data_IF_367652550817
#
_entry.id   IF_367652550817
#
_cell.length_a   1.000
_cell.length_b   1.000
_cell.length_c   1.000
_cell.angle_alpha   90.00
_cell.angle_beta   90.00
_cell.angle_gamma   90.00
#
_symmetry.space_group_name_H-M   'P 1'
#
loop_
_entity.id
_entity.type
_entity.pdbx_description
1 polymer ?
#
# COMPACT_ATOMS: atom_id res chain seq x y z
N UNK A 1 -0.56 -5.40 31.83
CA UNK A 1 0.15 -4.30 30.76
C UNK A 1 -0.43 -3.12 29.97
N UNK A 2 -0.50 -2.01 30.13
CA UNK A 2 -0.61 -1.24 29.25
C UNK A 2 0.00 -1.29 27.83
N UNK A 3 -0.35 -1.62 26.85
CA UNK A 3 0.21 -1.40 26.27
C UNK A 3 0.50 0.29 25.65
N UNK A 4 1.85 0.67 25.34
CA UNK A 4 1.60 2.07 24.78
C UNK A 4 1.30 1.76 23.26
N UNK A 5 0.00 2.76 23.11
CA UNK A 5 -0.64 3.33 21.94
C UNK A 5 -0.14 4.96 22.19
N UNK A 6 0.37 4.76 20.90
CA UNK A 6 0.68 6.69 20.57
C UNK A 6 -0.55 7.59 19.74
N UNK A 7 -1.23 8.68 20.27
CA UNK A 7 -1.96 8.91 19.31
C UNK A 7 -1.55 10.33 18.14
N UNK A 8 -1.83 10.50 17.06
CA UNK A 8 -1.40 11.12 15.92
C UNK A 8 -1.93 12.42 16.18
N UNK A 9 -1.80 13.91 15.50
CA UNK A 9 -2.46 15.10 15.65
C UNK A 9 -3.02 14.59 13.88
N UNK A 10 -4.12 15.57 13.86
CA UNK A 10 -4.66 15.48 12.53
C UNK A 10 -4.06 16.47 11.85
N UNK A 11 -3.35 16.56 11.21
CA UNK A 11 -2.45 17.22 10.24
C UNK A 11 -2.56 16.36 8.87
N UNK A 12 -3.03 17.33 8.43
CA UNK A 12 -3.78 16.65 6.50
C UNK A 12 -2.17 16.53 5.80
N UNK A 13 -1.27 16.94 5.81
CA UNK A 13 0.22 17.13 5.59
C UNK A 13 0.71 15.96 5.63
N UNK A 14 0.39 15.65 7.33
CA UNK A 14 1.39 14.11 8.01
C UNK A 14 0.31 12.69 7.23
N UNK A 15 -1.10 13.44 7.86
CA UNK A 15 -2.00 12.37 6.99
C UNK A 15 -1.72 11.94 5.39
N UNK A 16 -1.37 12.30 4.77
CA UNK A 16 -1.36 12.52 3.23
C UNK A 16 0.08 11.54 3.14
N UNK A 17 0.97 11.90 3.88
CA UNK A 17 2.41 11.05 3.91
C UNK A 17 2.01 9.85 4.38
N UNK A 18 1.44 9.80 5.63
CA UNK A 18 1.32 8.23 6.20
C UNK A 18 0.19 7.16 5.26
N UNK A 19 -0.54 7.83 5.07
CA UNK A 19 -1.87 6.74 3.91
C UNK A 19 -0.87 6.34 2.40
N UNK A 20 0.39 6.90 2.12
CA UNK A 20 1.29 6.24 1.38
C UNK A 20 2.00 5.38 2.30
N UNK A 21 2.65 5.83 3.22
CA UNK A 21 3.77 5.04 3.94
C UNK A 21 3.23 3.85 4.28
N UNK A 22 1.54 3.82 5.12
CA UNK A 22 1.09 2.62 5.60
C UNK A 22 0.65 1.53 4.53
N UNK A 23 0.14 2.06 3.21
CA UNK A 23 0.19 1.61 2.26
C UNK A 23 0.85 0.68 2.17
N UNK A 24 2.42 1.27 1.91
CA UNK A 24 3.24 0.60 1.53
C UNK A 24 4.16 -0.78 2.77
N UNK A 25 3.87 -0.15 3.69
CA UNK A 25 3.82 -1.12 5.03
C UNK A 25 2.94 -2.34 4.84
N UNK A 26 1.44 -2.02 5.18
CA UNK A 26 0.92 -3.21 4.74
C UNK A 26 1.00 -4.04 3.50
N UNK A 27 0.93 -3.24 2.50
CA UNK A 27 1.52 -4.14 1.33
C UNK A 27 2.88 -5.11 1.37
N UNK A 28 3.97 -4.66 2.00
CA UNK A 28 5.23 -5.20 2.09
C UNK A 28 4.98 -6.77 3.06
N UNK A 29 4.57 -6.52 3.77
CA UNK A 29 3.64 -7.08 4.93
C UNK A 29 2.86 -8.68 4.22
N UNK A 30 1.82 -8.19 3.26
CA UNK A 30 1.01 -8.92 2.84
C UNK A 30 2.13 -10.28 1.63
N UNK A 31 3.45 -9.13 1.36
CA UNK A 31 3.67 -10.04 -0.09
C UNK A 31 4.97 -10.68 0.66
N UNK A 32 5.56 -10.56 2.28
CA UNK A 32 5.72 -11.50 2.80
C UNK A 32 5.81 -12.40 3.12
N UNK A 33 4.51 -12.61 3.40
CA UNK A 33 3.56 -14.03 3.68
C UNK A 33 3.69 -14.93 2.35
N UNK A 34 4.14 -14.37 1.77
CA UNK A 34 4.79 -15.39 0.36
C UNK A 34 6.13 -16.06 0.84
N UNK A 35 7.14 -15.43 1.61
CA UNK A 35 8.69 -16.08 1.74
C UNK A 35 8.29 -17.84 2.26
N UNK A 36 9.04 -18.86 0.98
CA UNK A 36 8.74 -19.98 1.08
C UNK A 36 6.96 -20.52 0.83
N UNK A 37 6.15 -20.01 -0.40
CA UNK A 37 5.03 -20.04 -0.20
C UNK A 37 5.10 -20.16 -1.74
N UNK A 38 5.93 -19.29 -2.63
CA UNK A 38 5.43 -18.96 -3.70
C UNK A 38 5.67 -20.61 -4.69
N UNK A 39 5.09 -20.61 -6.02
CA UNK A 39 5.17 -21.92 -6.55
C UNK A 39 6.71 -22.13 -7.20
N UNK A 40 7.70 -21.52 -7.58
CA UNK A 40 8.88 -21.69 -7.55
C UNK A 40 9.90 -20.50 -6.94
N UNK A 41 11.03 -21.02 -6.78
CA UNK A 41 11.75 -19.94 -6.15
C UNK A 41 12.00 -18.63 -6.58
N UNK A 42 12.31 -18.86 -7.89
CA UNK A 42 12.54 -17.53 -8.57
C UNK A 42 11.42 -16.35 -7.77
N UNK A 43 10.01 -16.63 -7.66
CA UNK A 43 9.15 -16.58 -7.63
C UNK A 43 8.95 -15.41 -5.99
N UNK A 44 9.68 -16.61 -5.52
CA UNK A 44 9.73 -16.45 -3.83
C UNK A 44 10.65 -14.91 -3.51
N UNK A 45 12.08 -15.55 -4.25
CA UNK A 45 12.76 -14.01 -4.37
C UNK A 45 12.36 -12.91 -4.78
N UNK A 46 11.38 -12.76 -5.90
CA UNK A 46 10.91 -11.82 -6.53
C UNK A 46 10.10 -11.17 -5.51
N UNK A 47 8.86 -11.73 -4.96
CA UNK A 47 7.85 -11.57 -3.73
C UNK A 47 9.10 -11.05 -2.47
N UNK A 48 9.56 -11.27 -2.18
CA UNK A 48 10.49 -11.10 -1.47
C UNK A 48 11.03 -10.26 -1.07
N UNK A 49 11.81 -9.99 -2.44
CA UNK A 49 12.51 -8.50 -2.73
C UNK A 49 11.59 -7.16 -3.10
N UNK A 50 10.41 -7.21 -3.61
CA UNK A 50 9.55 -6.31 -3.66
C UNK A 50 8.71 -5.86 -2.38
N UNK A 51 8.26 -6.84 -1.57
CA UNK A 51 8.04 -6.79 0.01
C UNK A 51 9.69 -5.54 0.68
N UNK A 52 10.96 -6.03 0.62
CA UNK A 52 12.00 -4.98 0.95
C UNK A 52 11.26 -3.90 0.14
N UNK A 53 11.79 -3.81 -1.12
CA UNK A 53 11.16 -2.56 -1.68
C UNK A 53 10.52 -1.53 -0.95
N UNK A 54 9.13 -2.25 -1.04
CA UNK A 54 7.93 -1.82 -0.35
C UNK A 54 7.95 -0.89 1.28
N UNK A 55 9.02 -2.42 1.78
CA UNK A 55 9.00 -1.76 3.14
C UNK A 55 10.64 -0.54 3.26
N UNK A 56 11.61 -0.26 2.47
CA UNK A 56 12.30 0.82 2.77
C UNK A 56 11.48 2.36 2.14
N UNK A 57 10.21 2.30 1.40
CA UNK A 57 9.40 2.84 0.55
C UNK A 57 8.61 3.65 2.35
N UNK A 58 8.00 2.69 3.02
CA UNK A 58 7.44 2.64 4.34
C UNK A 58 8.74 3.79 5.09
N UNK A 59 9.50 2.88 5.26
CA UNK A 59 10.44 3.21 6.13
C UNK A 59 11.16 5.06 6.35
N UNK A 60 11.28 5.08 4.85
CA UNK A 60 11.75 6.44 4.49
C UNK A 60 10.56 7.78 4.64
N UNK A 61 9.07 7.33 4.26
CA UNK A 61 7.81 8.23 4.31
C UNK A 61 7.39 8.59 5.87
N UNK A 62 7.68 7.26 7.21
CA UNK A 62 7.25 6.94 8.26
C UNK A 62 8.43 8.30 8.74
N UNK A 63 9.88 8.06 8.33
CA UNK A 63 11.24 9.17 9.38
C UNK A 63 10.09 10.35 8.89
N UNK A 64 10.23 10.61 6.97
CA UNK A 64 9.63 12.35 7.21
C UNK A 64 8.02 12.39 7.55
N UNK A 65 7.20 11.60 8.35
CA UNK A 65 5.84 11.76 8.34
C UNK A 65 6.31 12.10 9.85
N UNK A 66 7.34 11.39 10.86
CA UNK A 66 7.83 11.55 12.25
C UNK A 66 8.18 13.13 12.23
N UNK A 67 9.34 13.35 11.43
CA UNK A 67 9.63 14.75 11.28
C UNK A 67 8.79 15.96 10.71
N UNK A 68 7.74 15.92 10.20
CA UNK A 68 6.39 16.63 10.14
C UNK A 68 5.75 16.76 11.22
N UNK A 69 5.65 15.90 11.86
CA UNK A 69 4.78 15.54 13.38
C UNK A 69 5.11 16.59 14.33
N UNK A 70 6.56 17.43 14.09
CA UNK A 70 7.18 17.99 15.37
C UNK A 70 6.65 19.36 15.33
N UNK A 71 5.71 19.84 14.30
CA UNK A 71 5.02 21.56 14.36
C UNK A 71 3.76 21.13 15.75
N UNK A 72 3.30 19.59 15.93
CA UNK A 72 2.43 19.46 17.06
C UNK A 72 2.55 18.47 17.74
N UNK A 73 3.92 19.16 19.00
CA UNK A 73 4.54 18.29 20.34
C UNK A 73 3.69 17.05 20.45
N UNK A 74 4.42 15.95 20.79
CA UNK A 74 4.07 14.59 21.49
C UNK A 74 4.19 15.11 22.91
N UNK A 75 3.51 14.62 24.23
CA UNK A 75 3.65 15.28 25.29
C UNK A 75 4.98 15.30 25.84
N UNK A 76 5.97 14.62 25.05
CA UNK A 76 7.72 14.81 25.33
C UNK A 76 7.97 16.04 24.07
N UNK A 77 7.05 17.13 23.59
CA UNK A 77 8.47 17.61 22.45
C UNK A 77 9.30 16.96 21.86
N UNK A 78 9.18 15.85 21.42
CA UNK A 78 9.78 14.50 20.60
C UNK A 78 9.63 14.02 19.46
N UNK A 79 9.89 14.36 18.27
CA UNK A 79 9.11 13.55 16.84
C UNK A 79 9.05 12.20 17.13
N UNK A 80 8.23 12.20 16.56
CA UNK A 80 7.97 10.00 16.48
C UNK A 80 8.96 9.46 15.69
N UNK A 81 9.69 8.72 15.69
CA UNK A 81 10.57 7.38 14.72
C UNK A 81 9.61 6.78 13.93
N UNK A 82 10.27 5.87 13.07
CA UNK A 82 9.62 5.19 12.01
C UNK A 82 8.93 3.88 12.92
N UNK A 83 9.66 3.40 13.80
CA UNK A 83 9.43 2.43 14.63
C UNK A 83 8.02 2.67 15.32
N UNK A 84 8.17 3.92 16.11
CA UNK A 84 7.40 4.17 16.72
C UNK A 84 5.77 4.14 16.01
N UNK A 85 5.91 4.45 15.00
CA UNK A 85 4.91 4.90 14.00
C UNK A 85 4.24 3.75 13.67
N UNK A 86 5.05 2.78 13.21
CA UNK A 86 4.72 1.04 12.18
C UNK A 86 4.18 0.82 13.26
N UNK A 87 5.23 0.16 14.79
CA UNK A 87 4.43 -0.22 15.85
C UNK A 87 3.76 -0.28 17.14
N UNK A 88 3.63 0.93 17.30
CA UNK A 88 3.13 1.83 18.55
C UNK A 88 1.22 2.51 18.37
N UNK A 89 1.21 2.12 16.80
CA UNK A 89 -0.17 3.23 16.39
C UNK A 89 -1.34 1.62 16.46
N UNK A 90 -2.94 2.10 17.05
CA UNK A 90 -3.74 0.78 16.67
C UNK A 90 -4.13 1.15 15.44
N UNK A 91 -5.16 -0.04 15.47
CA UNK A 91 -5.43 -0.30 14.23
C UNK A 91 -6.24 0.94 13.26
N UNK A 92 -6.89 1.50 14.05
CA UNK A 92 -7.88 3.05 13.51
C UNK A 92 -6.88 4.31 13.37
N UNK A 93 -5.68 4.16 13.68
CA UNK A 93 -4.59 5.10 13.25
C UNK A 93 -3.81 5.04 12.00
N UNK A 94 -4.25 3.66 11.46
CA UNK A 94 -3.90 3.58 10.33
C UNK A 94 -4.07 3.98 9.09
N UNK A 95 -3.59 4.28 8.24
CA UNK A 95 -4.17 4.92 6.69
C UNK A 95 -4.18 4.37 5.55
N UNK A 96 -3.73 3.10 5.37
CA UNK A 96 -3.38 2.43 4.16
C UNK A 96 -5.01 1.98 3.21
N UNK A 97 -5.07 1.90 2.23
CA UNK A 97 -5.98 1.68 1.45
C UNK A 97 -6.22 -0.13 1.61
N UNK A 98 -7.60 -0.28 1.40
CA UNK A 98 -8.15 -1.66 2.38
C UNK A 98 -7.92 -2.24 1.27
N UNK A 99 -7.22 -2.23 -0.56
CA UNK A 99 -6.94 -3.50 -1.25
C UNK A 99 -5.57 -4.17 -0.51
N UNK A 100 -4.72 -3.11 0.26
CA UNK A 100 -3.58 -3.74 0.78
C UNK A 100 -3.63 -4.50 1.91
N UNK A 101 -4.72 -4.25 2.61
CA UNK A 101 -4.41 -5.06 3.46
C UNK A 101 -5.34 -6.49 3.43
N UNK A 102 -5.65 -6.74 2.26
CA UNK A 102 -6.57 -8.38 2.45
C UNK A 102 -5.74 -9.39 2.32
N UNK A 103 -6.07 -10.37 2.38
CA UNK A 103 -5.56 -11.77 3.03
C UNK A 103 -4.60 -12.17 1.54
N UNK A 104 -3.69 -13.15 2.16
CA UNK A 104 -2.79 -13.65 1.11
C UNK A 104 -3.13 -13.87 0.14
N UNK A 105 -4.23 -14.76 0.03
CA UNK A 105 -4.61 -15.50 -1.15
C UNK A 105 -4.10 -16.67 -2.28
N UNK A 106 -4.65 -16.59 -2.81
CA UNK A 106 -3.67 -17.32 -3.82
C UNK A 106 -2.80 -16.62 -4.54
N UNK A 107 -1.85 -17.45 -5.05
CA UNK A 107 -0.78 -16.75 -6.24
C UNK A 107 -1.60 -15.96 -7.04
N UNK A 108 -2.57 -16.15 -8.14
CA UNK A 108 -3.07 -15.98 -9.00
C UNK A 108 -3.92 -14.24 -8.12
N UNK A 109 -4.60 -14.33 -6.81
CA UNK A 109 -4.91 -13.16 -5.85
C UNK A 109 -3.78 -12.15 -5.87
N UNK A 110 -2.74 -12.98 -5.36
CA UNK A 110 -1.64 -11.90 -4.80
C UNK A 110 -1.39 -11.26 -5.96
N UNK A 111 -1.04 -12.05 -7.45
CA UNK A 111 0.03 -11.13 -8.01
C UNK A 111 -0.61 -10.18 -8.98
N UNK A 112 -2.14 -10.41 -9.31
CA UNK A 112 -3.06 -9.32 -9.08
C UNK A 112 -3.54 -8.35 -8.69
N UNK A 113 -3.54 -8.40 -6.93
CA UNK A 113 -3.18 -7.57 -6.10
C UNK A 113 -2.13 -6.71 -6.30
N UNK A 114 -0.71 -7.35 -6.42
CA UNK A 114 0.22 -6.80 -7.12
C UNK A 114 0.25 -6.05 -8.18
N UNK A 115 -0.56 -6.19 -8.96
CA UNK A 115 -0.74 -5.66 -10.43
C UNK A 115 -1.45 -4.28 -10.06
N UNK A 116 -2.39 -4.35 -9.74
CA UNK A 116 -3.52 -2.67 -9.28
C UNK A 116 -2.63 -2.20 -7.73
N UNK A 117 -2.16 -2.59 -7.21
CA UNK A 117 -1.25 -1.59 -6.36
C UNK A 117 -0.30 -0.49 -6.90
N UNK A 118 0.57 -1.99 -7.81
CA UNK A 118 1.94 -1.28 -8.28
C UNK A 118 1.85 -0.42 -9.27
N UNK A 119 0.66 -0.56 -9.81
CA UNK A 119 0.05 0.40 -11.06
C UNK A 119 -0.48 2.08 -10.54
N UNK A 120 -1.35 1.43 -9.28
CA UNK A 120 -1.40 2.81 -8.76
C UNK A 120 -0.63 3.46 -8.09
N UNK A 121 0.71 3.27 -7.45
CA UNK A 121 1.55 3.42 -7.10
C UNK A 121 2.24 4.06 -8.01
N UNK A 122 2.67 3.52 -8.94
CA UNK A 122 3.69 3.94 -10.02
C UNK A 122 3.73 4.88 -10.33
N UNK A 123 1.88 5.35 -10.66
CA UNK A 123 1.24 6.57 -11.28
C UNK A 123 1.58 7.58 -10.07
N UNK A 124 1.24 7.43 -8.68
CA UNK A 124 1.41 8.35 -7.40
C UNK A 124 2.75 8.60 -7.36
N UNK A 125 3.92 7.84 -7.23
CA UNK A 125 4.94 8.01 -7.16
C UNK A 125 5.41 8.77 -8.62
N UNK A 126 5.27 9.00 -9.49
CA UNK A 126 5.62 9.90 -10.69
C UNK A 126 5.14 11.65 -10.38
N UNK A 127 3.65 12.20 -10.22
CA UNK A 127 3.19 12.96 -9.27
C UNK A 127 4.00 13.67 -8.32
N UNK A 128 4.52 12.50 -7.58
CA UNK A 128 4.92 13.31 -6.28
C UNK A 128 6.69 13.02 -6.68
N UNK A 129 6.97 13.44 -7.69
CA UNK A 129 8.09 13.43 -8.10
C UNK A 129 8.41 15.24 -8.49
N UNK A 130 7.49 15.26 -8.51
CA UNK A 130 7.47 17.01 -8.86
C UNK A 130 6.51 17.88 -7.07
N UNK A 131 6.68 17.14 -5.98
CA UNK A 131 6.02 18.08 -5.00
C UNK A 131 7.09 19.21 -4.47
N UNK A 132 6.14 19.92 -4.33
CA UNK A 132 6.85 20.58 -3.68
C UNK A 132 7.86 20.65 -1.99
N UNK A 133 7.16 19.75 -1.16
CA UNK A 133 8.53 18.77 -0.29
C UNK A 133 9.55 18.23 -1.42
N UNK A 134 10.75 18.63 -0.86
CA UNK A 134 11.60 18.10 -1.53
C UNK A 134 12.31 16.72 -1.04
N UNK A 135 11.96 16.12 0.45
CA UNK A 135 12.41 15.20 0.75
C UNK A 135 11.34 13.53 0.25
N UNK A 136 9.77 14.24 -0.10
CA UNK A 136 8.92 13.38 -0.51
C UNK A 136 9.24 13.64 -2.07
N UNK A 137 9.76 14.58 -2.68
CA UNK A 137 10.04 14.74 -4.19
C UNK A 137 10.82 13.17 -4.63
N UNK A 138 11.71 13.53 -3.39
CA UNK A 138 13.25 12.45 -3.94
C UNK A 138 13.09 10.91 -3.50
N UNK A 139 11.83 10.97 -2.52
CA UNK A 139 11.65 9.81 -2.00
C UNK A 139 10.67 8.98 -3.34
N UNK A 140 9.90 9.71 -3.56
CA UNK A 140 8.85 9.01 -4.98
C UNK A 140 10.14 9.11 -6.08
N UNK A 141 10.91 9.36 -6.56
CA UNK A 141 11.91 9.24 -7.69
C UNK A 141 12.83 7.89 -7.92
N UNK A 142 12.78 7.49 -6.23
CA UNK A 142 13.68 6.32 -6.39
C UNK A 142 12.28 5.29 -6.63
N UNK A 143 11.52 5.61 -5.60
CA UNK A 143 9.92 4.52 -5.77
C UNK A 143 9.50 4.46 -6.77
N UNK A 144 9.33 5.20 -7.67
CA UNK A 144 9.09 5.37 -9.38
C UNK A 144 9.25 4.03 -9.91
N UNK A 145 10.82 3.82 -9.94
CA UNK A 145 12.00 3.19 -10.20
C UNK A 145 11.38 1.40 -10.40
N UNK A 146 11.11 1.39 -8.64
CA UNK A 146 10.85 0.34 -8.10
C UNK A 146 9.49 -0.31 -8.45
N UNK A 147 8.51 0.67 -8.63
CA UNK A 147 6.81 0.31 -8.55
C UNK A 147 6.71 -0.01 -10.06
N UNK A 148 7.75 0.60 -11.12
CA UNK A 148 7.09 0.54 -12.29
C UNK A 148 7.96 -1.54 -12.54
N UNK A 149 8.92 -1.96 -12.14
CA UNK A 149 9.13 -3.20 -12.50
C UNK A 149 8.44 -3.86 -11.17
N UNK A 150 7.71 -3.45 -10.25
CA UNK A 150 6.93 -4.64 -9.35
C UNK A 150 5.44 -4.39 -10.16
N UNK A 151 4.93 -3.56 -10.78
CA UNK A 151 3.94 -3.50 -11.42
C UNK A 151 3.94 -4.82 -13.31
N UNK A 152 5.38 -4.61 -13.78
CA UNK A 152 5.75 -5.29 -15.21
C UNK A 152 5.87 -6.43 -14.89
N UNK A 153 6.48 -7.07 -13.68
CA UNK A 153 6.45 -8.47 -13.29
C UNK A 153 5.25 -8.97 -12.71
N UNK A 154 4.14 -8.37 -12.12
CA UNK A 154 2.79 -8.49 -11.67
C UNK A 154 1.98 -8.63 -13.07
N UNK A 155 2.02 -8.01 -13.93
CA UNK A 155 1.54 -7.67 -15.34
C UNK A 155 1.59 -9.46 -15.98
N UNK A 156 3.14 -9.48 -16.59
CA UNK A 156 3.68 -10.42 -17.16
C UNK A 156 2.74 -11.75 -16.22
N UNK A 157 2.75 -11.97 -14.94
CA UNK A 157 2.33 -12.68 -14.54
C UNK A 157 0.90 -12.91 -14.78
N UNK A 158 0.18 -11.98 -14.64
CA UNK A 158 -0.98 -11.80 -14.84
C UNK A 158 -1.63 -12.35 -16.21
N UNK A 159 -0.84 -12.34 -17.65
CA UNK A 159 -1.14 -12.25 -18.63
C UNK A 159 -0.75 -14.31 -18.81
N UNK A 160 0.31 -14.65 -18.06
CA UNK A 160 0.93 -16.26 -17.90
C UNK A 160 -0.28 -16.97 -17.31
N UNK A 161 -1.20 -16.28 -16.01
CA UNK A 161 -2.18 -17.12 -15.49
C UNK A 161 -3.62 -16.91 -16.54
N UNK A 162 -3.67 -16.24 -16.89
CA UNK A 162 -5.07 -16.14 -17.80
C UNK A 162 -4.70 -16.65 -19.41
N UNK A 163 -3.63 -16.68 -19.71
CA UNK A 163 -3.25 -17.48 -21.24
C UNK A 163 -2.70 -18.96 -20.89
N UNK A 164 -2.76 -19.72 -19.73
CA UNK A 164 -2.40 -20.69 -18.93
C UNK A 164 -3.26 -21.89 -19.03
N UNK A 165 -3.48 -22.42 -17.87
CA UNK A 165 -4.55 -23.71 -17.93
C UNK A 165 -5.98 -23.16 -17.26
N UNK A 166 -7.17 -23.85 -17.96
CA UNK A 166 -8.36 -23.60 -17.45
C UNK A 166 -8.41 -23.22 -15.86
N UNK A 167 -7.53 -23.61 -15.26
CA UNK A 167 -7.53 -23.77 -13.46
C UNK A 167 -7.02 -22.17 -13.19
N UNK A 168 -5.36 -21.70 -13.77
CA UNK A 168 -4.67 -20.80 -13.76
C UNK A 168 -5.94 -19.43 -13.85
N UNK A 169 -6.74 -19.10 -15.06
CA UNK A 169 -7.57 -18.85 -16.21
C UNK A 169 -8.81 -18.31 -14.96
N UNK A 170 -9.33 -19.39 -14.33
CA UNK A 170 -10.56 -19.50 -13.09
C UNK A 170 -9.98 -18.29 -11.99
N UNK A 171 -9.37 -18.57 -11.33
CA UNK A 171 -8.18 -18.35 -10.20
C UNK A 171 -8.20 -17.09 -10.41
N UNK A 172 -7.64 -16.93 -11.79
CA UNK A 172 -7.29 -15.22 -11.88
C UNK A 172 -8.65 -14.01 -12.27
N UNK A 173 -9.65 -14.63 -12.63
CA UNK A 173 -11.40 -14.43 -12.50
C UNK A 173 -11.93 -14.28 -11.35
N UNK A 174 -11.65 -15.35 -10.15
CA UNK A 174 -12.09 -15.54 -9.26
C UNK A 174 -11.38 -14.15 -7.98
N UNK A 175 -10.22 -13.88 -8.59
CA UNK A 175 -9.03 -12.85 -7.98
C UNK A 175 -10.06 -11.14 -8.43
N UNK A 176 -10.18 -11.42 -9.75
CA UNK A 176 -10.61 -10.25 -10.52
C UNK A 176 -12.13 -9.67 -9.71
N UNK A 177 -12.99 -11.02 -9.38
CA UNK A 177 -13.94 -10.70 -8.93
C UNK A 177 -14.02 -9.83 -7.27
N UNK A 178 -12.80 -10.71 -6.69
CA UNK A 178 -12.92 -11.03 -5.14
C UNK A 178 -12.28 -9.30 -4.78
N UNK A 179 -11.27 -8.69 -5.51
CA UNK A 179 -10.27 -7.21 -5.27
C UNK A 179 -11.37 -6.16 -5.85
N UNK A 180 -11.91 -6.44 -7.23
CA UNK A 180 -12.06 -4.99 -8.13
C UNK A 180 -12.66 -4.23 -7.50
N UNK A 181 -13.84 -4.52 -6.36
CA UNK A 181 -14.48 -3.73 -5.91
C UNK A 181 -13.94 -2.61 -4.55
N UNK A 182 -12.55 -3.02 -4.27
CA UNK A 182 -11.44 -2.19 -3.27
C UNK A 182 -10.98 -1.19 -4.38
N UNK A 183 -10.64 -1.19 -5.64
CA UNK A 183 -10.23 -0.26 -6.54
C UNK A 183 -10.88 0.90 -6.57
N UNK A 184 -12.17 0.80 -5.79
CA UNK A 184 -13.00 2.83 -6.00
C UNK A 184 -12.33 3.71 -4.89
N UNK A 185 -11.47 2.62 -4.04
CA UNK A 185 -11.11 3.58 -2.88
C UNK A 185 -9.83 4.27 -3.36
N UNK A 186 -8.86 3.22 -4.19
CA UNK A 186 -7.67 4.26 -4.91
C UNK A 186 -7.97 5.36 -5.36
N UNK A 187 -9.34 5.83 -5.37
CA UNK A 187 -9.48 7.55 -6.42
C UNK A 187 -10.71 8.03 -5.93
N UNK A 188 -10.88 7.61 -4.79
CA UNK A 188 -11.57 8.66 -4.05
C UNK A 188 -10.68 9.95 -3.31
N UNK A 189 -11.03 11.06 -3.44
CA UNK A 189 -10.71 12.62 -3.06
C UNK A 189 -11.37 12.46 -1.33
N UNK A 190 -10.67 13.22 -0.86
CA UNK A 190 -11.24 13.68 0.69
C UNK A 190 -10.32 14.96 1.15
N UNK A 191 -10.65 15.19 2.18
CA UNK A 191 -10.21 16.57 2.79
C UNK A 191 -8.63 16.70 2.70
N UNK A 192 -8.00 15.63 3.03
CA UNK A 192 -6.92 15.38 3.19
C UNK A 192 -5.73 15.36 1.79
N UNK A 193 -6.58 14.67 0.49
CA UNK A 193 -6.24 14.90 -0.82
C UNK A 193 -6.64 16.15 -1.37
N UNK A 194 -7.22 17.00 -0.99
CA UNK A 194 -8.01 17.96 -1.72
C UNK A 194 -6.36 19.08 -1.13
N UNK A 195 -6.16 18.57 0.31
CA UNK A 195 -5.42 19.51 1.17
C UNK A 195 -3.88 19.36 0.21
N UNK A 196 -3.88 17.86 -0.16
CA UNK A 196 -2.22 17.77 -0.73
C UNK A 196 -2.35 18.61 -2.09
N UNK A 197 -2.86 18.44 -3.03
CA UNK A 197 -3.51 19.10 -4.20
C UNK A 197 -3.27 20.27 -4.34
N UNK A 198 -3.85 21.39 -3.55
CA UNK A 198 -3.70 22.69 -3.20
C UNK A 198 -2.51 23.14 -2.79
N UNK A 199 -1.99 22.33 -1.74
CA UNK A 199 -0.52 23.13 -1.06
C UNK A 199 0.53 22.20 -2.32
N UNK A 200 0.36 21.85 -3.39
CA UNK A 200 1.53 21.41 -4.38
C UNK A 200 1.86 19.86 -3.91
N UNK A 201 1.61 19.65 -2.62
CA UNK A 201 2.32 18.23 -1.86
C UNK A 201 2.36 16.82 -2.48
N UNK A 202 0.76 16.85 -3.07
CA UNK A 202 1.10 16.10 -3.95
C UNK A 202 -0.32 15.70 -5.14
N UNK A 203 -0.52 14.59 -5.91
CA UNK A 203 -1.76 14.70 -6.23
C UNK A 203 -3.18 14.53 -5.80
N UNK A 204 -4.15 15.05 -6.22
CA UNK A 204 -5.65 14.50 -5.99
C UNK A 204 -5.91 12.95 -6.54
N UNK A 205 -5.99 11.98 -5.62
CA UNK A 205 -6.27 10.64 -6.31
C UNK A 205 -7.14 9.85 -7.49
N UNK A 206 -7.96 10.94 -7.42
CA UNK A 206 -8.88 11.03 -8.68
C UNK A 206 -8.32 11.23 -10.46
N UNK A 207 -7.14 11.93 -10.06
CA UNK A 207 -6.32 12.46 -11.27
C UNK A 207 -5.69 11.32 -11.69
N UNK A 208 -5.47 10.04 -10.98
CA UNK A 208 -4.85 9.09 -11.28
C UNK A 208 -5.40 8.00 -12.30
N UNK A 209 -6.55 8.10 -12.03
CA UNK A 209 -7.67 6.74 -12.30
C UNK A 209 -7.40 6.31 -13.75
N UNK A 210 -7.25 7.49 -14.70
CA UNK A 210 -7.53 7.54 -16.60
C UNK A 210 -6.19 6.95 -16.27
N UNK A 211 -4.98 7.24 -16.26
CA UNK A 211 -3.52 6.55 -16.25
C UNK A 211 -3.50 4.91 -16.23
N UNK A 212 -4.21 4.83 -15.11
CA UNK A 212 -4.14 3.75 -14.53
C UNK A 212 -5.12 2.82 -14.99
N UNK A 213 -6.25 3.04 -15.32
CA UNK A 213 -7.21 2.29 -16.27
C UNK A 213 -6.43 2.21 -17.84
N UNK A 214 -5.40 3.32 -18.38
CA UNK A 214 -5.30 2.91 -19.43
C UNK A 214 -3.92 1.74 -19.67
N UNK A 215 -3.31 1.87 -18.29
CA UNK A 215 -2.07 1.37 -18.23
C UNK A 215 -2.87 -0.55 -18.12
N UNK A 216 -3.72 -0.51 -17.31
CA UNK A 216 -4.12 -1.84 -17.48
C UNK A 216 -5.03 -2.45 -18.10
N UNK A 217 -5.34 -2.26 -19.49
CA UNK A 217 -6.21 -2.22 -20.08
C UNK A 217 -5.70 -3.31 -20.72
N UNK A 218 -4.55 -3.21 -21.50
CA UNK A 218 -4.20 -3.89 -22.49
C UNK A 218 -3.52 -5.35 -21.59
N UNK A 219 -3.16 -4.94 -20.38
CA UNK A 219 -2.79 -6.37 -19.77
C UNK A 219 -4.01 -7.24 -19.40
N UNK A 220 -5.14 -6.92 -18.88
CA UNK A 220 -6.74 -7.73 -18.58
C UNK A 220 -7.11 -8.35 -20.11
N UNK A 221 -6.91 -7.54 -21.16
CA UNK A 221 -7.22 -8.35 -22.43
C UNK A 221 -6.24 -9.50 -23.12
N UNK A 222 -5.15 -9.23 -22.42
CA UNK A 222 -3.93 -10.40 -23.16
C UNK A 222 -4.82 -11.50 -21.86
N UNK A 223 -5.00 -10.98 -20.62
CA UNK A 223 -4.83 -12.07 -20.02
C UNK A 223 -6.30 -12.51 -19.90
N UNK A 224 -6.82 -12.21 -20.94
CA UNK A 224 -8.93 -12.96 -21.28
C UNK A 224 -9.51 -12.60 -19.76
N UNK A 225 -9.51 -11.44 -19.55
CA UNK A 225 -10.15 -11.33 -18.04
C UNK A 225 -10.90 -9.64 -18.38
N UNK A 226 -11.92 -9.33 -17.26
CA UNK A 226 -12.48 -8.16 -17.17
C UNK A 226 -12.96 -7.66 -16.18
N UNK A 227 -13.07 -6.58 -16.06
CA UNK A 227 -13.46 -6.26 -14.85
C UNK A 227 -14.64 -5.89 -14.46
N UNK A 228 -15.40 -6.67 -13.14
CA UNK A 228 -17.02 -6.69 -12.92
C UNK A 228 -17.43 -5.58 -13.02
N UNK A 229 -18.89 -5.41 -13.15
CA UNK A 229 -19.75 -4.19 -13.29
C UNK A 229 -19.38 -3.14 -11.58
N UNK A 230 -19.33 -2.51 -11.87
CA UNK A 230 -18.87 -1.32 -10.60
C UNK A 230 -20.41 -2.00 -9.48
N UNK A 231 -19.46 -1.77 -8.55
CA UNK A 231 -20.67 -2.51 -6.84
C UNK A 231 -20.89 -0.59 -6.18
N UNK A 232 -21.96 -1.01 -5.29
CA UNK A 232 -22.41 0.51 -4.25
C UNK A 232 -21.41 0.36 -3.46
N UNK A 233 -20.56 -0.81 -3.34
CA UNK A 233 -19.15 -1.57 -2.32
C UNK A 233 -18.52 0.09 -2.08
N UNK A 234 -18.30 0.51 -1.11
CA UNK A 234 -17.18 1.34 -0.66
C UNK A 234 -15.98 0.71 0.36
N UNK A 235 -15.04 0.91 0.53
CA UNK A 235 -14.07 0.58 1.28
C UNK A 235 -13.68 1.75 2.09
N UNK A 236 -13.46 2.46 3.63
CA UNK A 236 -12.41 3.21 3.69
C UNK A 236 -11.32 3.12 4.59
N UNK A 237 -10.58 2.33 4.73
CA UNK A 237 -8.87 2.38 4.83
C UNK A 237 -8.06 3.18 4.84
N UNK A 238 -8.42 4.55 4.04
CA UNK A 238 -7.30 5.83 4.31
C UNK A 238 -7.99 6.28 5.50
N UNK A 239 -9.57 6.18 5.69
CA UNK A 239 -9.93 6.73 7.15
C UNK A 239 -10.10 6.10 8.35
N UNK A 240 -8.94 4.72 8.47
CA UNK A 240 -9.06 4.33 9.39
C UNK A 240 -10.27 3.38 9.98
N UNK A 241 -10.97 2.76 8.54
CA UNK A 241 -12.04 2.14 8.80
C UNK A 241 -11.72 0.86 7.80
N UNK A 242 -11.28 -0.34 8.59
CA UNK A 242 -10.19 -0.98 7.74
C UNK A 242 -11.65 -2.43 7.83
N UNK A 243 -10.74 -3.56 7.15
CA UNK A 243 -11.23 -4.42 6.85
C UNK A 243 -11.20 -5.80 8.27
N UNK A 244 -11.58 -6.86 8.45
CA UNK A 244 -11.27 -7.67 9.48
C UNK A 244 -9.68 -8.33 9.37
N UNK A 245 -9.36 -8.26 8.46
CA UNK A 245 -8.02 -9.22 7.72
C UNK A 245 -7.00 -7.77 8.77
N UNK A 246 -7.20 -6.59 8.92
CA UNK A 246 -5.76 -5.71 9.48
C UNK A 246 -5.63 -5.97 10.74
N UNK A 247 -6.20 -6.48 11.88
CA UNK A 247 -6.10 -6.74 13.28
C UNK A 247 -5.12 -7.95 13.22
N UNK A 248 -5.33 -8.64 11.87
CA UNK A 248 -4.77 -10.13 11.85
C UNK A 248 -2.99 -9.41 11.93
N UNK A 249 -3.38 -8.81 10.49
CA UNK A 249 -1.85 -8.25 10.40
C UNK A 249 -0.60 -7.96 11.43
N UNK A 250 -1.43 -6.95 11.89
CA UNK A 250 -1.18 -5.50 13.08
C UNK A 250 -0.37 -6.56 14.50
N UNK A 251 -1.05 -7.68 14.73
CA UNK A 251 -1.47 -8.19 15.77
C UNK A 251 0.11 -9.49 15.35
N UNK A 252 0.76 -9.84 14.43
CA UNK A 252 2.19 -10.42 13.65
C UNK A 252 2.85 -9.77 13.52
N UNK A 253 2.81 -8.09 13.05
CA UNK A 253 3.60 -7.29 12.77
C UNK A 253 3.94 -6.58 14.63
N UNK A 254 3.56 -6.60 15.09
CA UNK A 254 3.46 -5.34 16.08
C UNK A 254 3.63 -6.61 17.62
N UNK A 255 3.66 -7.85 17.61
CA UNK A 255 3.81 -8.24 18.48
C UNK A 255 5.12 -8.61 19.49
N UNK A 256 6.39 -8.65 18.78
CA UNK A 256 7.42 -8.36 19.75
C UNK A 256 7.90 -6.83 20.15
N UNK A 257 7.57 -5.88 19.12
CA UNK A 257 7.62 -4.40 20.04
C UNK A 257 6.89 -4.12 20.85
N UNK A 258 5.62 -4.66 20.88
CA UNK A 258 4.45 -3.87 21.81
C UNK A 258 4.85 -5.19 23.30
N UNK A 259 5.37 -6.11 23.20
CA UNK A 259 5.69 -7.42 24.31
C UNK A 259 6.99 -6.84 24.69
N UNK A 260 8.10 -6.16 24.12
CA UNK A 260 9.47 -5.60 24.69
C UNK A 260 9.69 -4.55 24.10
N UNK A 261 8.90 -3.60 24.76
CA UNK A 261 9.28 -2.02 24.18
C UNK A 261 10.79 -1.94 24.56
N UNK A 262 11.52 -2.53 25.83
CA UNK A 262 12.78 -1.93 25.79
C UNK A 262 13.79 -2.61 25.17
N UNK A 263 13.58 -3.51 24.31
CA UNK A 263 14.35 -4.09 23.89
C UNK A 263 14.76 -3.38 22.75
N UNK A 264 16.46 -3.49 22.64
CA UNK A 264 16.95 -3.06 21.17
C UNK A 264 17.30 -4.28 20.28
N UNK A 265 16.41 -4.18 18.76
CA UNK A 265 16.52 -5.20 17.93
C UNK A 265 17.66 -4.67 16.84
#
# INVERSE_FOLDING_TARGET
>A
MQTASIALHDDSAQQFVLRLADTCLIHSQRLAEWCGHAPVLEEDIALANMALDLLGQARALLTHAGAMGMSGASESGQALDEDQLAYLRDERAFRNVTLAELPRGDFAFAVLRNLLLATWLHHYWQRLATSCDAELAAIAGKAAKEARYHRQHAADWVIRLGDGTDESARRLREAMAALWSYTAELFEDDATDAHAAASGLGPACSELRAGWTDELAPVFEQAGIEPPQPTPFRSHGKRGRHSEHMGYVLAEMQHLQRSFPEAVW
#
